data_IF_071057029230
#
_entry.id   IF_071057029230
#
_cell.length_a   1.000
_cell.length_b   1.000
_cell.length_c   1.000
_cell.angle_alpha   90.00
_cell.angle_beta   90.00
_cell.angle_gamma   90.00
#
_symmetry.space_group_name_H-M   'P 1'
#
loop_
_entity.id
_entity.type
_entity.pdbx_description
1 polymer ?
#
# COMPACT_ATOMS: atom_id res chain seq x y z
N UNK A 1 -12.44 -0.71 -5.42
CA UNK A 1 -11.44 -1.63 -6.98
C UNK A 1 -10.88 -3.02 -5.86
N UNK A 2 -11.57 -3.02 -4.95
CA UNK A 2 -12.03 -4.53 -4.10
C UNK A 2 -13.18 -4.97 -4.29
N UNK A 3 -13.56 -6.12 -3.56
CA UNK A 3 -14.87 -6.55 -2.87
C UNK A 3 -14.65 -7.63 -1.90
N UNK A 4 -16.33 -7.62 -1.20
CA UNK A 4 -16.42 -8.41 -0.27
C UNK A 4 -15.71 -9.72 0.18
N UNK A 5 -14.99 -10.13 -1.05
CA UNK A 5 -14.50 -11.69 -0.79
C UNK A 5 -13.10 -11.76 0.43
N UNK A 6 -12.87 -10.94 0.22
CA UNK A 6 -11.46 -10.65 1.49
C UNK A 6 -12.34 -10.63 3.22
N UNK A 7 -13.34 -9.56 2.83
CA UNK A 7 -13.99 -9.30 4.30
C UNK A 7 -14.53 -10.98 4.80
N UNK A 8 -15.41 -11.51 3.93
CA UNK A 8 -16.18 -12.56 4.21
C UNK A 8 -14.92 -13.82 4.46
N UNK A 9 -13.75 -14.36 3.70
CA UNK A 9 -12.87 -14.88 4.01
C UNK A 9 -11.80 -14.72 5.30
N UNK A 10 -12.32 -13.34 5.93
CA UNK A 10 -11.62 -12.80 7.12
C UNK A 10 -12.42 -13.25 8.35
N UNK A 11 -13.88 -13.37 8.11
CA UNK A 11 -15.18 -13.50 8.48
C UNK A 11 -15.06 -15.83 9.14
N UNK A 12 -14.64 -16.23 7.92
CA UNK A 12 -14.70 -17.69 8.06
C UNK A 12 -13.69 -17.86 8.65
N UNK A 13 -12.36 -17.60 8.68
CA UNK A 13 -10.87 -18.10 8.89
C UNK A 13 -11.46 -17.32 10.76
N UNK A 14 -11.61 -16.67 10.90
CA UNK A 14 -11.26 -15.99 12.55
C UNK A 14 -12.60 -16.62 13.08
N UNK A 15 -13.70 -16.73 12.24
CA UNK A 15 -15.17 -17.21 13.02
C UNK A 15 -15.80 -15.68 13.76
N UNK A 16 -15.43 -14.75 13.58
CA UNK A 16 -16.00 -13.08 14.43
C UNK A 16 -16.20 -12.51 13.04
N UNK A 17 -17.41 -11.28 12.90
CA UNK A 17 -17.70 -10.08 12.82
C UNK A 17 -16.66 -8.93 12.47
N UNK A 18 -16.79 -8.84 11.18
CA UNK A 18 -15.53 -7.44 10.84
C UNK A 18 -16.64 -7.11 10.21
N UNK A 19 -16.68 -5.44 11.20
CA UNK A 19 -17.21 -4.32 10.64
C UNK A 19 -16.57 -3.72 9.16
N UNK A 20 -17.47 -3.78 8.45
CA UNK A 20 -16.71 -2.64 6.83
C UNK A 20 -17.80 -1.62 6.57
N UNK A 21 -16.97 -0.66 6.17
CA UNK A 21 -17.95 0.57 6.23
C UNK A 21 -17.12 1.02 4.63
N UNK A 22 -17.80 1.28 3.27
CA UNK A 22 -17.73 1.72 2.17
C UNK A 22 -16.73 3.25 2.11
N UNK A 23 -15.61 3.86 2.46
CA UNK A 23 -16.30 5.36 2.82
C UNK A 23 -14.74 5.37 1.89
N UNK A 24 -14.85 6.98 0.81
CA UNK A 24 -13.53 7.45 0.56
C UNK A 24 -13.05 8.43 1.26
N UNK A 25 -12.10 7.81 2.06
CA UNK A 25 -10.97 8.67 2.51
C UNK A 25 -10.11 10.21 2.32
N UNK A 26 -10.15 10.22 1.34
CA UNK A 26 -10.28 11.53 0.75
C UNK A 26 -11.75 12.70 1.38
N UNK A 27 -12.66 11.87 0.89
CA UNK A 27 -13.61 12.96 1.82
C UNK A 27 -13.44 12.83 3.07
N UNK A 28 -13.61 13.54 3.94
CA UNK A 28 -13.18 14.16 5.26
C UNK A 28 -14.26 14.16 6.19
N UNK A 29 -15.87 14.47 5.72
CA UNK A 29 -16.96 14.22 6.47
C UNK A 29 -17.63 12.74 6.42
N UNK A 30 -17.34 12.19 5.49
CA UNK A 30 -17.94 10.90 5.25
C UNK A 30 -16.66 10.11 6.20
N UNK A 31 -15.75 10.50 6.00
CA UNK A 31 -14.67 9.39 6.99
C UNK A 31 -14.57 9.91 8.66
N UNK A 32 -15.26 11.08 8.54
CA UNK A 32 -15.04 11.79 9.76
C UNK A 32 -15.99 10.98 10.65
N UNK A 33 -17.21 10.50 10.02
CA UNK A 33 -18.49 9.61 10.58
C UNK A 33 -17.93 8.53 11.04
N UNK A 34 -17.11 7.71 10.45
CA UNK A 34 -16.58 6.20 10.65
C UNK A 34 -15.66 6.62 12.44
N UNK A 35 -14.89 7.12 12.42
CA UNK A 35 -14.71 7.72 13.74
C UNK A 35 -15.16 8.10 14.65
N UNK A 36 -16.55 8.67 14.64
CA UNK A 36 -17.49 8.66 15.44
C UNK A 36 -18.25 7.91 15.22
N UNK A 37 -18.39 7.12 14.99
CA UNK A 37 -19.29 5.63 15.27
C UNK A 37 -18.59 4.31 15.40
N UNK A 38 -17.20 4.49 15.46
CA UNK A 38 -16.26 3.23 16.07
C UNK A 38 -15.27 4.24 16.59
N UNK A 39 -15.42 2.83 17.96
CA UNK A 39 -14.14 3.46 18.79
C UNK A 39 -12.89 1.94 18.57
N UNK A 40 -11.53 2.78 18.47
CA UNK A 40 -10.57 2.12 17.93
C UNK A 40 -9.15 2.69 18.56
N UNK A 41 -8.31 1.55 19.22
CA UNK A 41 -6.86 1.91 19.41
C UNK A 41 -5.72 2.57 18.83
N UNK A 42 -6.17 1.93 17.02
CA UNK A 42 -4.58 1.99 16.62
C UNK A 42 -5.64 1.80 15.14
N UNK A 43 -4.61 2.65 13.92
CA UNK A 43 -5.03 3.20 12.80
C UNK A 43 -4.20 1.94 11.59
N UNK A 44 -4.28 0.89 10.85
CA UNK A 44 -3.39 0.88 9.81
C UNK A 44 -3.96 1.43 8.52
N UNK A 45 -3.21 1.97 8.37
CA UNK A 45 -3.32 2.35 6.44
C UNK A 45 -2.89 2.03 5.61
N UNK A 46 -3.46 1.08 5.08
CA UNK A 46 -3.23 0.98 3.47
C UNK A 46 -4.06 1.18 1.90
N UNK A 47 -4.67 2.45 2.33
CA UNK A 47 -5.24 3.31 1.50
C UNK A 47 -4.44 3.80 0.76
N UNK A 48 -4.14 3.51 -0.48
CA UNK A 48 -3.57 4.21 -1.53
C UNK A 48 -3.87 3.95 -2.78
N UNK A 49 -3.65 4.61 -3.56
CA UNK A 49 -3.18 4.08 -5.32
C UNK A 49 -1.66 3.85 -5.39
N UNK A 50 -1.32 2.58 -6.06
CA UNK A 50 -0.41 1.77 -5.68
C UNK A 50 0.33 1.33 -7.10
N UNK A 51 0.00 1.78 -8.64
CA UNK A 51 0.51 1.45 -9.62
C UNK A 51 1.48 2.25 -9.95
N UNK A 52 2.89 1.69 -10.04
CA UNK A 52 3.75 2.61 -10.67
C UNK A 52 3.51 3.18 -11.61
N UNK A 53 3.02 2.10 -12.50
CA UNK A 53 3.11 2.99 -13.83
C UNK A 53 1.83 3.73 -14.75
N UNK A 54 0.88 3.76 -13.79
CA UNK A 54 0.20 4.27 -13.75
C UNK A 54 0.16 5.63 -13.36
N UNK A 55 0.73 5.45 -12.20
CA UNK A 55 1.21 6.75 -11.24
C UNK A 55 2.11 7.78 -12.22
N UNK A 56 2.71 7.26 -12.89
CA UNK A 56 3.39 8.51 -14.39
C UNK A 56 2.28 8.78 -15.10
N UNK A 57 1.36 8.66 -15.83
CA UNK A 57 0.26 8.74 -16.27
C UNK A 57 -0.69 9.78 -15.61
N UNK A 58 -0.72 9.14 -14.50
CA UNK A 58 -1.76 10.43 -13.77
C UNK A 58 -0.97 10.77 -12.50
N UNK A 59 -0.18 11.50 -12.75
CA UNK A 59 0.25 12.41 -11.23
C UNK A 59 -0.39 12.60 -10.11
N UNK A 60 -1.22 13.74 -10.43
CA UNK A 60 -1.87 14.67 -9.56
C UNK A 60 -3.03 13.77 -9.14
N UNK A 61 -4.14 12.62 -9.69
CA UNK A 61 -4.55 12.06 -9.04
C UNK A 61 -4.01 11.02 -7.83
N UNK A 62 -2.54 10.65 -8.03
CA UNK A 62 -2.08 9.76 -7.43
C UNK A 62 -1.72 10.78 -6.08
N UNK A 63 -1.18 11.66 -6.37
CA UNK A 63 -1.00 12.85 -5.40
C UNK A 63 -1.86 13.43 -4.48
N UNK A 64 -3.42 13.42 -4.98
CA UNK A 64 -4.05 14.47 -4.45
C UNK A 64 -5.01 12.91 -3.79
N UNK A 65 -5.13 11.68 -3.44
CA UNK A 65 -5.58 10.54 -3.57
C UNK A 65 -4.96 9.91 -2.20
N UNK A 66 -3.33 9.80 -2.51
CA UNK A 66 -3.06 9.37 -1.57
C UNK A 66 -1.98 9.84 -0.28
N UNK A 67 -2.10 11.83 -0.80
CA UNK A 67 -1.92 12.47 0.22
C UNK A 67 -2.91 12.86 1.30
N UNK A 68 -3.94 12.99 0.37
CA UNK A 68 -5.37 13.74 1.41
C UNK A 68 -5.95 12.14 2.05
N UNK A 69 -5.89 11.32 1.74
CA UNK A 69 -6.32 10.23 2.11
C UNK A 69 -5.47 10.55 3.16
N UNK A 70 -4.25 10.13 3.55
CA UNK A 70 -3.10 10.14 4.78
C UNK A 70 -3.50 11.30 5.58
N UNK A 71 -3.43 12.56 5.26
CA UNK A 71 -3.60 13.67 6.03
C UNK A 71 -4.84 13.38 6.66
N UNK A 72 -6.28 13.38 6.00
CA UNK A 72 -7.39 12.93 6.68
C UNK A 72 -7.14 12.08 7.80
N UNK A 73 -6.42 10.66 7.78
CA UNK A 73 -6.55 9.81 8.88
C UNK A 73 -5.69 10.50 10.23
N UNK A 74 -4.82 11.25 9.93
CA UNK A 74 -3.87 11.91 10.97
C UNK A 74 -4.62 13.06 11.41
N UNK A 75 -5.68 13.85 10.63
CA UNK A 75 -6.15 15.24 11.14
C UNK A 75 -7.73 14.32 12.25
N UNK A 76 -7.97 13.38 11.47
CA UNK A 76 -9.36 12.75 12.32
C UNK A 76 -8.29 11.91 13.52
N UNK A 77 -7.13 11.27 13.27
CA UNK A 77 -6.69 10.27 14.70
C UNK A 77 -6.56 11.20 15.82
N UNK A 78 -6.13 12.74 15.56
CA UNK A 78 -5.99 13.75 16.62
C UNK A 78 -7.08 14.48 16.89
N UNK A 79 -8.18 14.44 15.99
CA UNK A 79 -9.39 15.02 16.83
C UNK A 79 -10.42 13.93 17.49
N UNK A 80 -10.54 12.98 17.52
CA UNK A 80 -10.91 12.00 18.16
C UNK A 80 -9.63 11.34 19.18
N UNK A 81 -8.72 11.84 19.43
CA UNK A 81 -7.54 10.91 20.42
C UNK A 81 -7.14 10.07 20.08
N UNK A 82 -6.71 9.35 19.20
CA UNK A 82 -6.14 8.09 18.38
C UNK A 82 -4.65 8.17 18.12
N UNK A 83 -4.03 7.46 19.08
CA UNK A 83 -2.79 7.94 19.28
C UNK A 83 -1.47 6.96 18.05
N UNK A 84 -2.18 5.83 17.53
CA UNK A 84 -1.07 4.84 17.37
C UNK A 84 -1.43 4.74 15.74
N UNK A 85 -0.36 4.93 14.69
CA UNK A 85 -0.40 4.40 13.12
C UNK A 85 0.51 3.97 12.87
N UNK A 86 0.06 2.75 11.86
CA UNK A 86 0.63 2.08 11.09
C UNK A 86 0.79 2.12 10.08
N UNK A 87 1.78 3.05 9.04
CA UNK A 87 1.97 3.39 7.92
C UNK A 87 2.37 2.37 6.51
N UNK A 88 1.33 2.62 5.48
CA UNK A 88 2.02 1.30 4.48
C UNK A 88 2.91 2.23 3.65
N UNK A 89 4.05 2.06 4.18
CA UNK A 89 5.29 2.86 3.21
C UNK A 89 5.47 2.00 2.14
N UNK A 90 6.88 1.94 1.09
CA UNK A 90 7.28 0.89 0.10
C UNK A 90 9.17 1.30 0.21
N UNK A 91 9.46 0.15 -0.46
CA UNK A 91 10.80 0.03 -0.92
C UNK A 91 11.23 1.44 -1.71
N UNK A 92 10.00 1.89 -2.62
CA UNK A 92 10.18 2.84 -3.58
C UNK A 92 10.81 4.04 -3.03
N UNK A 93 10.78 4.66 -1.56
CA UNK A 93 11.50 5.69 -0.91
C UNK A 93 12.77 5.91 -1.00
N UNK A 94 13.53 4.66 -0.96
CA UNK A 94 14.84 4.37 -1.13
C UNK A 94 15.32 4.45 -2.62
N UNK A 95 14.37 4.67 -3.36
CA UNK A 95 15.00 5.18 -5.01
C UNK A 95 15.85 3.84 -5.49
N UNK A 96 16.57 4.78 -6.12
CA UNK A 96 17.72 3.66 -6.80
C UNK A 96 19.24 3.66 -5.71
N UNK A 97 18.92 2.58 -4.66
CA UNK A 97 19.75 2.35 -3.59
C UNK A 97 21.23 2.15 -4.41
N UNK A 98 22.88 2.70 -3.93
CA UNK A 98 23.84 2.61 -4.13
C UNK A 98 24.41 0.81 -3.89
N UNK A 99 23.62 1.22 -2.72
CA UNK A 99 24.26 -0.63 -1.79
C UNK A 99 23.24 -1.30 -1.55
N UNK A 100 23.11 -2.72 -1.82
CA UNK A 100 22.49 -3.75 -1.31
C UNK A 100 23.07 -5.02 -0.85
N UNK A 101 22.20 -5.40 0.26
CA UNK A 101 20.77 -5.54 0.55
C UNK A 101 20.47 -4.08 1.06
N UNK A 102 19.10 -3.53 0.70
CA UNK A 102 18.79 -2.61 1.62
C UNK A 102 18.68 -2.06 2.87
N UNK A 103 18.90 -1.49 3.79
CA UNK A 103 18.17 -1.63 5.40
C UNK A 103 17.87 0.05 5.88
N UNK A 104 16.79 -0.42 6.80
CA UNK A 104 16.25 1.05 7.61
C UNK A 104 17.04 2.41 7.05
N UNK A 105 18.86 1.97 7.68
CA UNK A 105 19.89 2.84 7.79
C UNK A 105 20.35 3.51 6.05
N UNK A 106 19.59 3.03 4.89
CA UNK A 106 19.78 3.28 3.52
C UNK A 106 19.33 4.19 2.92
N UNK A 107 19.82 5.25 2.77
CA UNK A 107 19.55 6.72 2.30
C UNK A 107 18.32 6.80 1.34
N UNK A 108 17.53 7.94 1.51
CA UNK A 108 16.40 7.86 0.86
C UNK A 108 17.24 8.84 -0.42
N UNK A 109 16.92 8.20 -1.69
CA UNK A 109 16.99 8.96 -3.04
C UNK A 109 15.65 9.73 -3.35
N UNK A 110 15.91 10.29 -4.12
CA UNK A 110 14.79 11.02 -5.32
C UNK A 110 14.16 9.66 -5.67
N UNK A 111 12.76 9.97 -5.90
CA UNK A 111 11.57 8.86 -6.41
C UNK A 111 11.75 8.56 -7.41
N UNK A 112 11.76 7.61 -8.56
CA UNK A 112 11.85 7.49 -9.85
C UNK A 112 10.61 7.10 -10.49
N UNK A 113 9.63 7.51 -9.64
CA UNK A 113 8.00 7.44 -9.83
C UNK A 113 7.08 8.65 -8.52
N UNK A 114 5.55 9.37 -9.43
CA UNK A 114 5.10 10.13 -8.51
C UNK A 114 4.21 8.96 -7.29
N UNK A 115 4.05 7.57 -8.09
CA UNK A 115 3.59 6.90 -6.45
C UNK A 115 4.77 6.80 -5.36
N UNK A 116 6.27 6.66 -5.86
CA UNK A 116 7.23 6.42 -5.21
C UNK A 116 7.19 7.59 -4.19
N UNK A 117 7.33 8.93 -4.69
CA UNK A 117 7.28 10.09 -4.40
C UNK A 117 6.05 10.36 -3.30
N UNK A 118 4.73 10.02 -3.80
CA UNK A 118 3.59 10.07 -2.58
C UNK A 118 3.85 9.64 -1.13
N UNK A 119 4.61 8.46 -1.31
CA UNK A 119 5.40 7.43 -0.28
C UNK A 119 6.49 8.37 1.02
N UNK A 120 7.19 8.62 0.35
CA UNK A 120 8.29 10.07 0.59
C UNK A 120 7.49 10.84 1.51
N UNK A 121 6.90 11.57 0.87
CA UNK A 121 5.83 12.99 1.31
C UNK A 121 4.85 12.49 2.61
N UNK A 122 4.25 10.92 2.13
CA UNK A 122 3.76 10.59 3.40
C UNK A 122 4.71 10.40 5.12
N UNK A 123 6.09 9.76 4.71
CA UNK A 123 6.32 9.76 5.83
C UNK A 123 7.47 10.76 5.83
N UNK A 124 7.25 12.17 5.64
CA UNK A 124 7.75 13.53 5.94
C UNK A 124 6.77 13.86 6.88
N UNK A 125 5.74 14.00 6.16
CA UNK A 125 4.18 13.94 6.68
C UNK A 125 4.21 13.63 8.03
N UNK A 126 4.20 12.15 8.47
CA UNK A 126 3.89 11.19 9.30
C UNK A 126 5.22 11.85 10.41
N UNK A 127 6.61 12.10 9.89
CA UNK A 127 7.65 12.59 11.10
C UNK A 127 7.07 14.11 11.52
N UNK A 128 6.88 14.62 10.84
CA UNK A 128 6.59 15.59 11.46
C UNK A 128 5.57 15.64 11.90
N UNK A 129 4.62 15.22 11.97
CA UNK A 129 3.09 15.33 12.68
C UNK A 129 3.38 14.14 14.58
N UNK A 130 4.19 13.52 14.15
CA UNK A 130 5.11 12.82 15.14
C UNK A 130 5.77 13.52 16.25
N UNK A 131 6.63 14.94 15.99
CA UNK A 131 7.25 15.66 16.22
C UNK A 131 6.35 16.75 16.65
N UNK A 132 5.28 17.56 16.29
CA UNK A 132 4.16 18.06 16.71
C UNK A 132 3.50 17.80 17.25
N UNK A 133 2.84 16.51 17.65
CA UNK A 133 1.44 16.09 18.35
C UNK A 133 1.97 15.07 19.25
N UNK A 134 1.70 15.78 20.65
CA UNK A 134 2.02 15.16 21.73
C UNK A 134 1.02 13.56 21.76
N UNK A 135 1.70 13.01 22.11
CA UNK A 135 1.11 11.43 22.26
C UNK A 135 0.47 10.78 20.98
N UNK A 136 1.05 11.33 19.74
CA UNK A 136 0.76 10.63 18.57
C UNK A 136 2.33 9.74 18.17
N UNK A 137 2.02 8.16 17.82
CA UNK A 137 2.84 7.09 17.43
C UNK A 137 2.28 6.66 16.65
N UNK A 138 4.07 6.47 15.55
CA UNK A 138 3.82 5.74 14.41
C UNK A 138 4.55 5.25 13.90
N UNK A 139 4.68 3.95 13.20
CA UNK A 139 5.86 3.11 12.19
C UNK A 139 5.55 3.50 11.01
N UNK A 140 6.64 3.65 10.26
CA UNK A 140 6.30 3.22 8.71
C UNK A 140 6.94 1.56 7.99
N UNK A 141 6.62 1.19 7.56
CA UNK A 141 6.77 -0.37 6.83
C UNK A 141 7.01 0.31 5.48
N UNK A 142 7.97 0.00 5.39
CA UNK A 142 8.48 -0.19 3.72
C UNK A 142 8.43 -1.69 3.28
N UNK A 143 7.57 -2.06 2.86
CA UNK A 143 7.53 -3.42 2.03
C UNK A 143 7.41 -3.24 0.48
N UNK A 144 8.81 -4.29 0.58
CA UNK A 144 8.71 -4.77 -0.92
C UNK A 144 7.73 -5.27 -1.28
N UNK A 145 7.93 -6.30 -2.31
CA UNK A 145 6.61 -7.05 -2.91
C UNK A 145 6.67 -8.52 -2.29
N UNK A 146 5.51 -8.59 -1.17
CA UNK A 146 5.59 -9.26 -0.43
C UNK A 146 4.26 -10.11 -0.89
N UNK A 147 4.70 -11.73 -0.66
CA UNK A 147 4.18 -12.84 -1.46
C UNK A 147 3.71 -13.71 -0.36
N UNK A 148 1.98 -14.02 -0.69
CA UNK A 148 1.76 -14.86 -0.01
C UNK A 148 0.16 -14.85 -0.04
N UNK A 149 -0.44 -16.45 0.62
CA UNK A 149 -2.15 -16.27 0.56
C UNK A 149 -1.89 -17.11 1.88
N UNK A 150 -3.02 -16.91 2.85
CA UNK A 150 -3.84 -17.81 4.05
C UNK A 150 -3.25 -19.28 3.65
N UNK A 151 -3.14 -19.76 4.41
CA UNK A 151 -3.24 -21.40 4.26
C UNK A 151 -4.32 -21.84 4.03
N UNK A 152 -5.72 -21.61 4.61
CA UNK A 152 -6.55 -21.70 4.31
C UNK A 152 -7.47 -21.74 2.37
N UNK A 153 -6.70 -20.78 1.71
CA UNK A 153 -6.72 -20.38 0.63
C UNK A 153 -8.20 -19.66 0.43
N UNK A 154 -8.83 -19.06 1.65
CA UNK A 154 -10.04 -18.13 1.90
C UNK A 154 -9.59 -16.57 1.34
N UNK A 155 -8.21 -16.03 1.57
CA UNK A 155 -7.42 -15.06 1.38
C UNK A 155 -6.26 -15.14 0.95
N UNK A 156 -6.11 -14.03 0.10
CA UNK A 156 -4.82 -14.38 -1.11
C UNK A 156 -4.91 -13.18 -1.72
N UNK A 157 -4.12 -12.52 -2.54
CA UNK A 157 -3.99 -11.76 -3.45
C UNK A 157 -4.63 -11.89 -5.14
N UNK A 158 -6.05 -11.36 -5.58
CA UNK A 158 -6.31 -11.51 -6.55
C UNK A 158 -6.59 -10.02 -7.24
N UNK A 159 -5.72 -9.96 -7.96
CA UNK A 159 -5.53 -8.83 -8.84
C UNK A 159 -6.93 -8.58 -9.84
N UNK A 160 -7.80 -7.54 -9.63
CA UNK A 160 -8.85 -7.25 -11.03
C UNK A 160 -8.11 -6.74 -11.73
N UNK A 161 -8.37 -7.59 -12.79
CA UNK A 161 -7.77 -7.46 -14.39
C UNK A 161 -6.17 -7.86 -14.61
N UNK A 162 -5.41 -6.98 -15.51
CA UNK A 162 -4.39 -7.55 -15.58
C UNK A 162 -3.22 -7.39 -14.52
N UNK A 163 -2.64 -8.39 -14.04
CA UNK A 163 -2.18 -8.79 -12.53
C UNK A 163 -0.53 -7.17 -13.30
N UNK A 164 -0.01 -6.71 -11.97
CA UNK A 164 1.04 -5.78 -11.90
C UNK A 164 2.48 -6.22 -11.19
N UNK A 165 1.78 -7.30 -10.66
CA UNK A 165 3.51 -8.06 -9.33
C UNK A 165 2.90 -9.18 -10.20
N UNK A 166 4.57 -9.76 -10.02
CA UNK A 166 5.26 -11.16 -10.61
C UNK A 166 4.45 -12.28 -9.82
N UNK A 167 3.94 -12.49 -8.85
CA UNK A 167 3.43 -13.68 -8.05
C UNK A 167 2.16 -13.97 -8.48
N UNK A 168 1.21 -12.86 -9.08
CA UNK A 168 -0.04 -13.14 -9.57
C UNK A 168 -0.03 -13.59 -11.08
N UNK A 169 1.33 -13.17 -11.54
CA UNK A 169 1.15 -13.44 -13.18
C UNK A 169 1.69 -14.51 -12.99
N UNK A 170 2.88 -15.04 -12.48
CA UNK A 170 3.13 -16.98 -12.65
C UNK A 170 1.92 -17.74 -12.12
N UNK A 171 1.50 -17.26 -10.86
CA UNK A 171 0.53 -17.93 -10.06
C UNK A 171 -0.66 -18.35 -11.31
N UNK A 172 -0.97 -17.59 -12.17
CA UNK A 172 -2.05 -17.20 -13.39
C UNK A 172 -1.90 -17.96 -14.25
N UNK A 173 -0.40 -18.13 -14.97
CA UNK A 173 0.43 -19.07 -15.91
C UNK A 173 -0.04 -20.44 -16.05
N UNK A 174 0.84 -20.53 -14.60
CA UNK A 174 0.24 -21.91 -14.35
C UNK A 174 -0.72 -22.84 -13.79
N UNK A 175 -1.79 -22.00 -13.33
CA UNK A 175 -3.00 -22.66 -13.60
C UNK A 175 -4.01 -22.04 -15.06
N UNK A 176 -3.24 -21.88 -15.93
CA UNK A 176 -3.52 -21.80 -17.43
C UNK A 176 -4.76 -20.46 -17.79
N UNK A 177 -4.80 -20.17 -16.45
CA UNK A 177 -5.56 -18.48 -17.06
C UNK A 177 -4.65 -17.46 -17.94
N UNK A 178 -3.42 -17.58 -18.09
CA UNK A 178 -2.55 -17.04 -18.97
C UNK A 178 -2.18 -17.33 -19.66
N UNK A 179 -1.69 -17.75 -21.22
CA UNK A 179 -0.53 -18.49 -21.82
C UNK A 179 0.80 -18.94 -21.87
N UNK A 180 1.14 -17.40 -20.97
CA UNK A 180 2.62 -17.82 -20.96
C UNK A 180 2.89 -16.09 -20.14
N UNK A 181 4.08 -16.54 -19.28
CA UNK A 181 5.05 -15.32 -18.79
C UNK A 181 6.07 -14.57 -20.09
N UNK A 182 6.07 -13.18 -19.86
CA UNK A 182 6.51 -12.35 -21.19
C UNK A 182 8.08 -11.95 -19.67
N UNK A 183 9.31 -12.21 -20.90
CA UNK A 183 10.50 -11.75 -19.55
C UNK A 183 10.86 -10.38 -20.97
N UNK A 184 11.25 -9.27 -19.77
CA UNK A 184 11.19 -8.10 -21.19
C UNK A 184 12.70 -7.69 -20.68
N UNK A 185 13.48 -8.80 -20.87
CA UNK A 185 14.82 -8.07 -20.42
C UNK A 185 16.04 -8.98 -20.00
N UNK A 186 17.09 -9.41 -20.43
CA UNK A 186 18.21 -10.21 -19.58
C UNK A 186 19.41 -9.26 -19.76
N UNK A 187 19.50 -8.23 -20.11
CA UNK A 187 20.47 -7.52 -20.35
C UNK A 187 20.98 -6.63 -18.40
N UNK A 188 20.09 -7.19 -17.52
CA UNK A 188 20.77 -6.24 -16.27
C UNK A 188 21.76 -6.92 -16.46
N UNK A 189 22.88 -6.25 -14.71
CA UNK A 189 24.10 -6.25 -14.44
C UNK A 189 23.74 -7.61 -13.35
N UNK A 190 23.41 -9.01 -13.33
CA UNK A 190 23.38 -9.70 -12.21
C UNK A 190 22.00 -11.09 -12.35
N UNK A 191 21.39 -11.68 -11.75
CA UNK A 191 20.21 -12.51 -11.56
C UNK A 191 18.92 -11.84 -12.21
N UNK A 192 18.68 -10.40 -12.12
CA UNK A 192 17.59 -9.57 -11.79
C UNK A 192 16.21 -10.34 -12.95
N UNK A 193 15.68 -11.20 -13.31
CA UNK A 193 14.92 -11.16 -14.45
C UNK A 193 13.66 -10.31 -14.24
N UNK A 194 13.70 -8.96 -15.25
CA UNK A 194 12.30 -8.02 -15.26
C UNK A 194 11.23 -8.73 -16.07
N UNK A 195 10.68 -8.78 -14.80
CA UNK A 195 9.32 -9.28 -15.62
C UNK A 195 7.91 -8.11 -15.52
N UNK A 196 7.62 -7.54 -16.42
CA UNK A 196 6.94 -6.04 -16.33
C UNK A 196 5.59 -6.83 -17.55
N UNK A 197 4.09 -5.96 -16.92
CA UNK A 197 3.17 -6.43 -17.74
C UNK A 197 3.47 -5.73 -19.15
N UNK A 198 2.80 -6.50 -19.94
CA UNK A 198 2.73 -5.23 -21.42
C UNK A 198 2.12 -4.12 -21.02
N UNK A 199 2.80 -3.04 -21.33
CA UNK A 199 2.20 -1.41 -21.62
C UNK A 199 0.74 -1.33 -22.25
#
# INVERSE_FOLDING_TARGET
NSDMGAVEGVRKITGREVPFVQVDCCDYEAFRKVFEEYEFDSVIHFAASKAVGESVQKPLEYYRNNLTSFMNVIRLMREFGRHNIVFSSSCTVYGEADKLPVTEQTPRKPATSPYGNTKQMCEDILRDSLAAYDGLRGIALRYFNPIGAHPSALIGELPRGVPQNLVPYITQTAAGVRECLSVFGDDYPGFLIAILPPG
#
